data_IF_747696072618
#
_entry.id   IF_747696072618
#
_cell.length_a   1.000
_cell.length_b   1.000
_cell.length_c   1.000
_cell.angle_alpha   90.00
_cell.angle_beta   90.00
_cell.angle_gamma   90.00
#
_symmetry.space_group_name_H-M   'P 1'
#
loop_
_entity.id
_entity.type
_entity.pdbx_description
1 polymer ?
#
# COMPACT_ATOMS: atom_id res chain seq x y z
N UNK A 1 0.39 -11.94 -30.11
CA UNK A 1 -0.25 -12.00 -28.69
C UNK A 1 -0.90 -10.78 -29.51
N UNK A 2 -2.73 -11.15 -29.75
CA UNK A 2 -3.61 -10.24 -29.78
C UNK A 2 -4.27 -10.21 -28.66
N UNK A 3 -4.68 -8.18 -28.56
CA UNK A 3 -5.32 -8.04 -27.61
C UNK A 3 -6.90 -8.44 -27.64
N UNK A 4 -7.97 -8.39 -26.85
CA UNK A 4 -9.00 -8.19 -27.00
C UNK A 4 -9.67 -7.52 -28.49
N UNK A 5 -10.44 -8.23 -29.05
CA UNK A 5 -10.90 -6.58 -30.07
C UNK A 5 -11.48 -5.36 -29.31
N UNK A 6 -12.16 -5.69 -28.23
CA UNK A 6 -12.99 -4.57 -27.82
C UNK A 6 -12.05 -4.08 -26.88
N UNK A 7 -10.74 -4.31 -26.81
CA UNK A 7 -9.52 -3.62 -25.50
C UNK A 7 -9.51 -2.35 -25.82
N UNK A 8 -9.99 -1.38 -24.97
CA UNK A 8 -10.32 0.23 -24.42
C UNK A 8 -8.81 1.11 -25.10
N UNK A 9 -8.94 1.66 -25.87
CA UNK A 9 -7.83 2.79 -26.40
C UNK A 9 -7.27 3.71 -25.20
N UNK A 10 -8.35 4.08 -24.27
CA UNK A 10 -8.53 4.89 -23.35
C UNK A 10 -7.38 4.65 -22.17
N UNK A 11 -6.95 5.29 -21.35
CA UNK A 11 -5.96 4.92 -20.56
C UNK A 11 -7.23 5.07 -18.83
N UNK A 12 -8.38 5.65 -19.52
CA UNK A 12 -9.49 6.26 -17.93
C UNK A 12 -10.73 5.51 -18.35
N UNK A 13 -10.29 4.43 -19.75
CA UNK A 13 -12.01 3.75 -19.43
C UNK A 13 -11.97 2.32 -19.32
N UNK A 14 -13.13 1.99 -18.34
CA UNK A 14 -13.19 0.97 -17.66
C UNK A 14 -13.09 -0.45 -18.54
N UNK A 15 -12.06 -1.54 -18.01
CA UNK A 15 -11.54 -2.50 -18.87
C UNK A 15 -12.07 -3.83 -18.05
N UNK A 16 -13.25 -4.21 -18.61
CA UNK A 16 -13.87 -5.21 -18.45
C UNK A 16 -12.62 -6.65 -18.34
N UNK A 17 -13.17 -7.53 -17.16
CA UNK A 17 -12.87 -8.90 -16.80
C UNK A 17 -12.49 -9.89 -17.58
N UNK A 18 -13.39 -9.98 -18.83
CA UNK A 18 -13.63 -10.68 -20.11
C UNK A 18 -12.80 -10.03 -21.31
N UNK A 19 -12.63 -8.70 -20.95
CA UNK A 19 -10.93 -8.29 -22.28
C UNK A 19 -9.91 -8.29 -22.13
N UNK A 20 -9.61 -8.65 -20.63
CA UNK A 20 -8.21 -8.80 -20.32
C UNK A 20 -7.02 -9.37 -20.88
N UNK A 21 -6.04 -8.44 -20.96
CA UNK A 21 -4.93 -9.41 -21.44
C UNK A 21 -4.10 -10.38 -20.63
N UNK A 22 -3.95 -12.08 -21.47
CA UNK A 22 -3.54 -12.71 -20.68
C UNK A 22 -2.45 -13.57 -21.73
N UNK A 23 -1.57 -14.41 -20.84
CA UNK A 23 0.04 -14.81 -21.76
C UNK A 23 -0.45 -15.87 -23.06
N UNK A 24 -1.54 -16.03 -23.62
CA UNK A 24 -1.57 -16.76 -24.59
C UNK A 24 -2.87 -16.28 -25.45
N UNK A 25 -3.27 -16.96 -26.87
CA UNK A 25 -3.75 -16.04 -27.76
C UNK A 25 -5.36 -16.12 -27.68
N UNK A 26 -5.97 -15.47 -27.80
CA UNK A 26 -7.20 -14.78 -27.79
C UNK A 26 -8.34 -16.33 -27.93
N UNK A 27 -8.09 -17.29 -28.38
CA UNK A 27 -8.84 -18.41 -29.02
C UNK A 27 -8.77 -19.03 -27.43
N UNK A 28 -7.86 -19.25 -26.41
CA UNK A 28 -7.40 -20.24 -25.18
C UNK A 28 -8.07 -19.20 -24.06
N UNK A 29 -8.62 -18.13 -24.58
CA UNK A 29 -9.48 -17.59 -23.40
C UNK A 29 -10.06 -18.32 -22.53
N UNK A 30 -11.38 -19.01 -22.85
CA UNK A 30 -12.25 -19.77 -22.55
C UNK A 30 -12.03 -20.86 -21.66
N UNK A 31 -10.96 -21.45 -22.24
CA UNK A 31 -10.13 -22.63 -21.44
C UNK A 31 -8.85 -22.35 -20.25
N UNK A 32 -8.07 -21.56 -20.49
CA UNK A 32 -6.30 -21.43 -20.39
C UNK A 32 -6.54 -19.81 -19.34
N UNK A 33 -7.73 -19.49 -19.30
CA UNK A 33 -7.37 -17.65 -19.07
C UNK A 33 -7.11 -17.90 -17.33
N UNK A 34 -7.91 -18.78 -16.59
CA UNK A 34 -8.13 -18.93 -14.94
C UNK A 34 -6.81 -19.72 -14.93
N UNK A 35 -6.13 -20.60 -15.75
CA UNK A 35 -5.14 -21.54 -15.27
C UNK A 35 -3.58 -20.53 -15.56
N UNK A 36 -3.67 -19.77 -16.46
CA UNK A 36 -2.31 -18.64 -16.65
C UNK A 36 -2.19 -17.69 -16.10
N UNK A 37 -3.45 -17.57 -14.85
CA UNK A 37 -3.18 -15.87 -14.37
C UNK A 37 -3.38 -16.45 -12.85
N UNK A 38 -2.52 -15.99 -11.92
CA UNK A 38 -2.36 -16.12 -10.80
C UNK A 38 -4.10 -16.50 -9.98
N UNK A 39 -4.02 -17.71 -9.32
CA UNK A 39 -5.87 -18.11 -8.65
C UNK A 39 -6.34 -17.44 -8.59
N UNK A 40 -6.23 -16.50 -7.73
CA UNK A 40 -7.53 -15.29 -6.79
C UNK A 40 -8.05 -14.59 -7.87
N UNK A 41 -6.96 -13.78 -9.07
CA UNK A 41 -7.40 -13.01 -9.49
C UNK A 41 -7.87 -12.30 -10.60
N UNK A 42 -8.69 -13.98 -10.72
CA UNK A 42 -9.86 -14.10 -12.14
C UNK A 42 -11.49 -13.67 -11.63
N UNK A 43 -11.43 -14.29 -10.25
CA UNK A 43 -12.88 -13.89 -9.40
C UNK A 43 -12.53 -12.98 -8.92
N UNK A 44 -11.60 -12.82 -8.06
CA UNK A 44 -11.57 -10.92 -7.83
C UNK A 44 -11.94 -10.23 -9.03
N UNK A 45 -11.29 -10.12 -9.59
CA UNK A 45 -11.75 -8.94 -11.18
C UNK A 45 -13.47 -9.07 -11.40
N UNK A 46 -13.52 -10.37 -11.30
CA UNK A 46 -15.09 -10.10 -11.69
C UNK A 46 -15.91 -9.89 -10.80
N UNK A 47 -16.07 -9.93 -9.46
CA UNK A 47 -16.76 -9.85 -8.42
C UNK A 47 -16.22 -8.41 -7.91
N UNK A 48 -15.28 -7.71 -8.27
CA UNK A 48 -15.09 -5.82 -7.95
C UNK A 48 -15.70 -5.04 -9.59
N UNK A 49 -15.33 -6.15 -10.28
CA UNK A 49 -16.48 -5.37 -11.40
C UNK A 49 -18.41 -5.24 -11.09
N UNK A 50 -18.71 -6.29 -10.51
CA UNK A 50 -20.01 -6.83 -10.37
C UNK A 50 -20.25 -5.67 -9.11
N UNK A 51 -19.58 -5.70 -8.05
CA UNK A 51 -19.71 -4.87 -6.74
C UNK A 51 -19.53 -3.17 -7.61
N UNK A 52 -18.66 -2.59 -8.41
CA UNK A 52 -18.56 -1.25 -8.86
C UNK A 52 -19.76 -1.00 -9.13
N UNK A 53 -20.22 -1.99 -10.76
CA UNK A 53 -21.65 -1.59 -11.08
C UNK A 53 -22.88 -1.43 -10.26
N UNK A 54 -23.09 -1.84 -8.98
CA UNK A 54 -23.93 -2.08 -8.09
C UNK A 54 -23.53 -0.44 -6.95
N UNK A 55 -22.71 0.36 -7.51
CA UNK A 55 -21.96 1.52 -6.99
C UNK A 55 -21.96 1.34 -5.06
N UNK A 56 -21.42 0.35 -5.42
CA UNK A 56 -20.08 0.12 -4.28
C UNK A 56 -21.06 -0.51 -3.01
N UNK A 57 -22.30 -1.19 -2.75
CA UNK A 57 -23.38 -1.96 -1.96
C UNK A 57 -22.24 -2.68 -1.38
N UNK A 58 -22.68 -2.41 0.11
CA UNK A 58 -22.04 -3.08 1.32
C UNK A 58 -20.88 -2.79 1.95
N UNK A 59 -20.04 -1.84 1.24
CA UNK A 59 -18.79 -0.89 1.59
C UNK A 59 -19.79 0.11 3.17
N UNK A 60 -18.30 0.45 3.88
CA UNK A 60 -18.51 1.38 5.06
C UNK A 60 -18.69 3.10 4.46
N UNK A 61 -19.32 3.65 4.95
CA UNK A 61 -20.36 4.81 4.45
C UNK A 61 -18.66 5.56 4.63
N UNK A 62 -17.76 5.70 5.15
CA UNK A 62 -16.36 5.86 4.58
C UNK A 62 -15.88 5.75 3.17
N UNK A 63 -15.80 4.28 3.22
CA UNK A 63 -15.33 3.49 1.92
C UNK A 63 -16.25 4.26 0.70
N UNK A 64 -17.29 4.79 0.81
CA UNK A 64 -18.18 4.34 -0.67
C UNK A 64 -18.05 6.00 -0.53
N UNK A 65 -18.24 7.11 0.86
CA UNK A 65 -17.60 8.14 0.40
C UNK A 65 -16.61 8.36 -0.34
N UNK A 66 -15.24 7.98 0.37
CA UNK A 66 -14.14 8.23 -0.90
C UNK A 66 -14.17 7.60 -2.34
N UNK A 67 -14.58 6.83 -2.36
CA UNK A 67 -14.38 6.04 -3.74
C UNK A 67 -15.56 7.35 -4.51
N UNK A 68 -16.70 7.21 -4.32
CA UNK A 68 -17.34 8.10 -5.31
C UNK A 68 -16.79 9.82 -5.43
N UNK A 69 -16.24 10.10 -4.37
CA UNK A 69 -15.33 11.38 -4.16
C UNK A 69 -13.57 11.11 -5.55
N UNK A 70 -13.24 9.90 -5.38
CA UNK A 70 -12.21 9.99 -6.39
C UNK A 70 -12.54 9.23 -7.51
N UNK A 71 -13.30 8.85 -7.83
CA UNK A 71 -14.01 8.01 -9.49
C UNK A 71 -15.23 8.54 -9.99
N UNK A 72 -16.32 9.21 -9.16
CA UNK A 72 -17.41 9.26 -9.92
C UNK A 72 -17.46 11.30 -9.95
N UNK A 73 -16.63 11.65 -8.68
CA UNK A 73 -16.64 13.28 -8.81
C UNK A 73 -15.76 14.07 -9.59
N UNK A 74 -15.98 15.34 -10.73
CA UNK A 74 -15.24 15.51 -11.72
C UNK A 74 -14.50 16.21 -10.92
N UNK A 75 -13.46 16.44 -11.20
CA UNK A 75 -12.00 17.45 -10.13
C UNK A 75 -11.17 18.31 -11.32
N UNK A 76 -11.34 19.07 -11.00
CA UNK A 76 -10.94 20.36 -11.83
C UNK A 76 -9.51 21.07 -11.02
N UNK A 77 -8.12 20.76 -11.79
CA UNK A 77 -6.85 21.00 -11.24
C UNK A 77 -6.62 22.36 -12.37
N UNK A 78 -6.18 23.40 -11.02
CA UNK A 78 -5.43 24.19 -12.11
C UNK A 78 -3.86 24.30 -12.46
N UNK A 79 -3.85 24.36 -13.87
CA UNK A 79 -2.81 24.30 -14.53
C UNK A 79 -1.89 25.15 -14.46
N UNK A 80 -0.47 25.02 -15.20
CA UNK A 80 0.69 26.20 -15.11
C UNK A 80 0.67 27.15 -15.73
N UNK A 81 -0.92 27.50 -16.29
CA UNK A 81 -0.74 28.04 -17.19
C UNK A 81 -2.23 29.46 -17.13
N UNK A 82 -2.76 28.72 -15.86
CA UNK A 82 -3.97 29.19 -15.20
C UNK A 82 -5.10 28.11 -15.60
N UNK A 83 -5.19 27.61 -16.76
CA UNK A 83 -6.48 26.99 -17.00
C UNK A 83 -7.04 25.69 -16.00
N UNK A 84 -8.27 25.26 -15.94
CA UNK A 84 -9.04 24.38 -15.20
C UNK A 84 -8.85 23.45 -16.16
N UNK A 85 -8.48 22.16 -15.89
CA UNK A 85 -8.31 20.98 -16.34
C UNK A 85 -9.19 20.15 -15.75
N UNK A 86 -9.46 18.75 -16.21
CA UNK A 86 -10.65 17.21 -15.35
C UNK A 86 -9.50 16.65 -15.04
N UNK A 87 -9.20 16.98 -14.05
CA UNK A 87 -8.09 15.46 -13.46
C UNK A 87 -9.18 13.84 -13.10
N UNK A 88 -8.44 12.75 -13.57
CA UNK A 88 -9.28 11.34 -13.51
C UNK A 88 -8.00 10.61 -13.22
N UNK A 89 -8.28 10.14 -12.29
CA UNK A 89 -7.62 8.52 -12.01
C UNK A 89 -7.35 8.03 -13.45
N UNK A 90 -6.40 7.06 -13.28
CA UNK A 90 -6.03 5.87 -14.40
C UNK A 90 -7.03 4.62 -13.98
N UNK A 91 -8.10 4.18 -15.23
CA UNK A 91 -8.51 2.68 -14.85
C UNK A 91 -7.83 1.45 -13.72
N UNK A 92 -6.63 1.60 -13.99
CA UNK A 92 -5.06 0.90 -13.20
C UNK A 92 -5.35 1.06 -11.95
N UNK A 93 -5.32 2.05 -11.67
CA UNK A 93 -5.27 3.06 -10.47
C UNK A 93 -6.60 2.66 -9.39
N UNK A 94 -7.85 3.28 -10.36
CA UNK A 94 -8.84 2.59 -9.67
C UNK A 94 -9.25 1.50 -9.31
N UNK A 95 -8.90 0.41 -10.34
CA UNK A 95 -8.96 -0.95 -9.90
C UNK A 95 -7.99 -1.66 -8.68
N UNK A 96 -6.74 -0.38 -8.60
CA UNK A 96 -6.04 -1.79 -7.68
C UNK A 96 -6.70 -0.96 -6.44
N UNK A 97 -6.86 -0.11 -6.33
CA UNK A 97 -7.91 0.84 -4.68
C UNK A 97 -8.94 0.05 -4.45
N UNK A 98 -9.89 0.25 -5.38
CA UNK A 98 -11.08 -0.56 -5.41
C UNK A 98 -10.94 -2.01 -4.65
N UNK A 99 -9.93 -2.86 -5.27
CA UNK A 99 -9.66 -4.25 -5.26
C UNK A 99 -9.32 -4.56 -3.87
N UNK A 100 -8.35 -3.11 -3.12
CA UNK A 100 -7.98 -3.40 -1.67
C UNK A 100 -9.15 -3.12 -0.62
N UNK A 101 -9.96 -2.12 -1.27
CA UNK A 101 -10.99 -1.85 -0.22
C UNK A 101 -12.16 -2.88 -0.40
N UNK A 102 -12.32 -3.82 -1.36
CA UNK A 102 -13.40 -4.45 -1.42
C UNK A 102 -13.02 -5.56 -0.86
N UNK A 103 -11.97 -6.36 -0.47
CA UNK A 103 -11.43 -7.22 0.01
C UNK A 103 -11.60 -7.12 1.53
N UNK A 104 -10.81 -6.08 2.26
CA UNK A 104 -10.71 -5.55 3.40
C UNK A 104 -12.05 -5.36 4.04
N UNK A 105 -12.75 -4.04 3.70
CA UNK A 105 -13.98 -3.74 4.10
C UNK A 105 -15.18 -4.63 4.08
N UNK A 106 -15.46 -4.99 2.65
CA UNK A 106 -16.58 -5.86 1.93
C UNK A 106 -16.27 -7.08 2.06
N UNK A 107 -15.53 -7.60 1.80
CA UNK A 107 -15.29 -9.44 2.34
C UNK A 107 -15.12 -9.28 3.33
N UNK A 108 -14.09 -8.76 3.90
CA UNK A 108 -13.69 -8.81 5.52
C UNK A 108 -12.70 -9.74 5.10
N UNK A 109 -11.84 -10.06 4.61
CA UNK A 109 -11.20 -10.69 4.57
C UNK A 109 -9.84 -10.68 5.61
N UNK A 110 -9.71 -11.59 6.34
CA UNK A 110 -8.45 -11.65 7.79
C UNK A 110 -7.59 -12.79 7.73
N UNK A 111 -7.80 -13.59 7.32
CA UNK A 111 -6.56 -14.33 6.93
C UNK A 111 -6.38 -15.38 5.68
N UNK A 112 -6.12 -16.30 5.63
CA UNK A 112 -5.17 -16.99 4.20
C UNK A 112 -6.63 -18.11 3.96
N UNK A 113 -7.46 -18.34 4.90
CA UNK A 113 -8.64 -19.03 4.58
C UNK A 113 -9.70 -18.49 4.04
N UNK A 114 -9.91 -17.00 4.28
CA UNK A 114 -11.22 -16.06 3.64
C UNK A 114 -10.55 -15.65 1.82
N UNK A 115 -9.26 -15.78 2.34
CA UNK A 115 -8.39 -15.76 0.62
C UNK A 115 -8.79 -17.03 -0.62
N UNK A 116 -8.64 -17.87 0.30
CA UNK A 116 -9.07 -19.33 0.01
C UNK A 116 -10.69 -18.96 -1.11
N UNK A 117 -11.27 -18.55 -0.60
CA UNK A 117 -12.64 -18.49 -1.10
C UNK A 117 -12.89 -17.86 -2.36
N UNK A 118 -11.57 -17.08 -2.96
CA UNK A 118 -11.58 -16.87 -4.21
C UNK A 118 -10.89 -17.61 -5.38
N UNK A 119 -10.21 -18.56 -4.73
CA UNK A 119 -9.34 -19.49 -6.04
C UNK A 119 -10.68 -20.60 -6.21
N UNK A 120 -10.67 -20.01 -8.11
CA UNK A 120 -11.06 -20.58 -9.18
C UNK A 120 -10.60 -21.97 -9.73
N UNK A 121 -9.07 -22.06 -9.42
CA UNK A 121 -8.49 -23.14 -9.83
C UNK A 121 -8.52 -24.27 -9.50
N UNK A 122 -8.87 -24.27 -7.92
CA UNK A 122 -8.91 -25.12 -6.80
C UNK A 122 -7.42 -25.85 -6.53
N UNK A 123 -6.07 -25.16 -7.08
CA UNK A 123 -4.76 -25.40 -6.86
C UNK A 123 -4.16 -24.80 -5.63
N UNK A 124 -4.74 -23.87 -5.08
CA UNK A 124 -4.18 -23.22 -4.00
C UNK A 124 -4.35 -24.00 -2.36
N UNK A 125 -3.71 -23.93 -1.40
CA UNK A 125 -3.87 -24.62 0.03
C UNK A 125 -3.35 -23.87 0.46
N UNK A 126 -3.78 -23.90 1.51
CA UNK A 126 -3.03 -23.11 2.77
C UNK A 126 -1.71 -22.68 3.18
N UNK A 127 -1.53 -24.09 2.94
CA UNK A 127 0.51 -24.25 3.42
C UNK A 127 1.08 -23.63 2.51
N UNK A 128 0.73 -23.26 1.26
CA UNK A 128 0.87 -22.07 0.69
C UNK A 128 1.34 -20.55 0.70
N UNK A 129 0.44 -20.37 1.86
CA UNK A 129 0.87 -19.28 2.60
C UNK A 129 1.56 -19.01 4.12
N UNK A 130 2.70 -18.41 4.36
CA UNK A 130 3.39 -18.78 5.19
C UNK A 130 2.95 -17.60 6.59
N UNK A 131 2.52 -16.57 5.74
CA UNK A 131 1.75 -15.49 7.00
C UNK A 131 0.51 -15.98 7.46
N UNK A 132 -0.13 -15.60 8.52
CA UNK A 132 -1.23 -15.42 9.04
C UNK A 132 -2.58 -14.55 9.06
N UNK A 133 -1.59 -13.17 8.33
CA UNK A 133 -2.14 -12.25 8.10
C UNK A 133 -2.14 -11.99 6.80
N UNK A 134 -3.10 -11.04 6.52
CA UNK A 134 -3.78 -10.92 4.74
C UNK A 134 -2.44 -9.81 3.93
N UNK A 135 -1.91 -10.37 3.25
CA UNK A 135 -1.07 -9.47 2.69
C UNK A 135 -1.29 -9.19 1.14
N UNK A 136 -1.73 -7.89 1.12
CA UNK A 136 -2.22 -7.74 -1.01
C UNK A 136 -1.27 -7.46 -1.48
N UNK A 137 -0.46 -7.28 -2.56
CA UNK A 137 -0.11 -7.31 -3.47
C UNK A 137 -0.87 -7.02 -5.07
N UNK A 138 -0.46 -5.50 -5.34
CA UNK A 138 -1.07 -5.02 -6.89
C UNK A 138 0.05 -4.90 -7.50
N UNK A 139 0.00 -6.10 -8.33
CA UNK A 139 0.84 -5.91 -9.68
C UNK A 139 0.89 -4.39 -10.44
N UNK A 140 1.49 -3.64 -10.50
CA UNK A 140 1.34 -2.34 -11.85
C UNK A 140 2.45 -2.36 -12.34
N UNK A 141 2.67 -1.68 -13.32
CA UNK A 141 3.69 -1.54 -14.26
C UNK A 141 4.25 -0.19 -13.64
N UNK A 142 5.69 0.08 -14.32
CA UNK A 142 6.61 1.07 -14.00
C UNK A 142 5.56 2.39 -14.48
N UNK A 143 5.45 3.63 -14.01
CA UNK A 143 4.86 4.39 -14.21
C UNK A 143 3.18 4.65 -14.14
N UNK A 144 2.46 3.93 -14.18
CA UNK A 144 1.23 3.27 -13.55
C UNK A 144 0.68 3.96 -13.07
N UNK A 145 1.73 5.03 -12.38
CA UNK A 145 1.58 5.71 -10.85
C UNK A 145 1.11 4.89 -9.44
N UNK A 146 1.93 4.31 -9.15
CA UNK A 146 1.94 3.31 -7.79
C UNK A 146 1.86 4.56 -6.18
N UNK A 147 2.53 5.45 -6.68
CA UNK A 147 2.63 6.18 -5.58
C UNK A 147 1.19 7.23 -5.59
N UNK A 148 0.36 7.03 -6.32
CA UNK A 148 -0.85 7.96 -6.81
C UNK A 148 -2.01 6.64 -5.64
N UNK A 149 -1.71 5.34 -6.03
CA UNK A 149 -2.52 4.32 -5.47
C UNK A 149 -1.95 4.12 -4.27
N UNK A 150 -0.85 4.30 -3.67
CA UNK A 150 -0.66 4.01 -2.20
C UNK A 150 -1.09 5.50 -1.17
N UNK A 151 -1.08 6.57 -1.45
CA UNK A 151 -1.55 7.86 -1.03
C UNK A 151 -3.17 8.02 -1.23
N UNK A 152 -4.03 7.31 -2.12
CA UNK A 152 -4.89 7.04 -1.98
C UNK A 152 -5.60 5.85 -0.29
N UNK A 153 -4.86 4.96 -0.76
CA UNK A 153 -5.21 3.62 0.30
C UNK A 153 -4.28 4.31 1.80
N UNK A 154 -3.63 4.94 2.04
CA UNK A 154 -3.01 6.11 3.08
C UNK A 154 -3.82 6.73 3.35
N UNK A 155 -4.69 6.99 2.54
CA UNK A 155 -5.91 8.07 2.75
C UNK A 155 -7.21 7.65 3.65
N UNK A 156 -7.22 6.64 2.68
CA UNK A 156 -8.47 5.69 2.76
C UNK A 156 -8.49 4.85 4.44
N UNK A 157 -7.21 4.27 4.97
CA UNK A 157 -6.69 3.71 5.94
C UNK A 157 -7.28 4.90 7.06
N UNK A 158 -6.50 6.05 7.29
CA UNK A 158 -6.53 6.80 7.73
C UNK A 158 -7.89 6.92 8.38
N UNK A 159 -8.76 7.32 7.48
CA UNK A 159 -10.08 8.10 7.90
C UNK A 159 -11.36 7.33 7.95
N UNK A 160 -11.12 5.73 7.28
CA UNK A 160 -11.95 4.22 7.95
C UNK A 160 -11.36 4.30 9.14
N UNK A 161 -10.38 4.33 9.95
CA UNK A 161 -10.26 4.06 11.37
C UNK A 161 -10.52 5.22 12.34
N UNK A 162 -10.68 6.72 11.38
CA UNK A 162 -11.19 7.51 12.00
C UNK A 162 -12.71 7.63 12.52
N UNK A 163 -13.40 7.47 11.16
CA UNK A 163 -14.98 7.62 11.32
C UNK A 163 -15.35 6.31 11.19
N UNK A 164 -15.13 5.10 11.34
CA UNK A 164 -15.65 3.85 11.57
C UNK A 164 -15.52 3.24 12.75
N UNK A 165 -16.12 2.95 13.49
CA UNK A 165 -16.04 2.60 15.02
C UNK A 165 -15.39 1.00 15.03
N UNK A 166 -15.70 0.29 14.31
CA UNK A 166 -14.77 -1.39 14.81
C UNK A 166 -14.06 -1.25 13.35
N UNK A 167 -13.57 -0.28 13.18
CA UNK A 167 -12.08 -0.61 12.08
C UNK A 167 -10.96 -1.20 12.32
N UNK A 168 -10.34 -2.08 11.86
CA UNK A 168 -9.20 -2.62 12.22
C UNK A 168 -7.65 -2.06 11.07
N UNK A 169 -8.14 -1.16 10.52
CA UNK A 169 -7.14 -0.45 9.80
C UNK A 169 -6.54 0.61 10.72
N UNK A 170 -5.31 1.08 10.20
CA UNK A 170 -3.75 2.63 10.66
C UNK A 170 -3.84 3.76 10.71
N UNK A 171 -4.13 4.63 11.42
CA UNK A 171 -3.10 6.11 11.08
C UNK A 171 -1.58 5.97 11.01
N UNK A 172 -1.33 4.98 11.30
CA UNK A 172 0.56 5.46 11.49
C UNK A 172 0.93 4.38 10.42
N UNK A 173 1.68 4.79 9.68
CA UNK A 173 2.13 4.38 7.93
C UNK A 173 3.58 3.66 7.98
N UNK A 174 4.29 2.83 7.55
CA UNK A 174 5.63 2.90 7.42
C UNK A 174 5.71 2.64 5.70
N UNK A 175 6.34 3.59 5.44
CA UNK A 175 5.90 3.41 3.90
C UNK A 175 7.89 3.27 3.40
N UNK A 176 8.21 1.83 3.13
CA UNK A 176 9.68 1.10 2.69
C UNK A 176 9.92 1.44 1.35
N UNK A 177 11.23 2.20 1.19
CA UNK A 177 11.99 2.01 -0.22
C UNK A 177 12.99 1.12 0.13
N UNK A 178 13.30 0.34 -1.52
CA UNK A 178 14.16 -0.58 -1.65
C UNK A 178 15.54 0.09 -1.67
N UNK A 179 15.74 1.34 -2.04
CA UNK A 179 16.82 2.20 -2.40
C UNK A 179 16.99 3.55 -2.28
N UNK A 180 17.90 4.35 -1.94
CA UNK A 180 18.18 5.74 -1.75
C UNK A 180 17.14 6.41 -2.87
N UNK A 181 17.37 6.28 -4.27
CA UNK A 181 16.75 6.64 -5.15
C UNK A 181 15.41 6.48 -5.54
N UNK A 182 14.90 5.20 -4.89
CA UNK A 182 13.29 5.49 -4.86
C UNK A 182 12.72 6.04 -3.86
N UNK A 183 14.00 5.85 -2.50
CA UNK A 183 13.45 6.85 -1.56
C UNK A 183 13.33 8.56 -2.03
N UNK A 184 14.41 8.93 -2.23
CA UNK A 184 14.06 10.21 -2.66
C UNK A 184 13.01 10.82 -3.77
N UNK A 185 12.52 9.95 -4.51
CA UNK A 185 11.61 10.21 -5.19
C UNK A 185 10.13 9.98 -4.62
N UNK A 186 10.18 8.70 -3.59
CA UNK A 186 8.65 8.85 -2.61
C UNK A 186 9.26 10.72 -1.79
N UNK A 187 10.22 10.62 -1.46
CA UNK A 187 10.45 12.04 -0.47
C UNK A 187 9.68 13.35 -1.05
N UNK A 188 10.33 13.55 -2.71
CA UNK A 188 9.77 14.64 -3.59
C UNK A 188 8.37 14.78 -3.58
N UNK A 189 7.46 13.12 -3.59
CA UNK A 189 5.98 13.24 -3.74
C UNK A 189 5.12 13.62 -2.28
N UNK A 190 5.81 12.64 -0.99
CA UNK A 190 5.12 12.96 0.18
C UNK A 190 5.74 14.20 0.96
N UNK A 191 6.71 15.02 0.61
CA UNK A 191 7.30 16.24 1.15
C UNK A 191 6.14 17.20 1.26
N UNK A 192 5.90 18.12 2.54
CA UNK A 192 5.30 18.66 3.40
C UNK A 192 3.36 17.76 2.74
N UNK A 193 3.32 16.75 2.36
CA UNK A 193 2.32 15.95 2.18
C UNK A 193 1.50 16.76 0.94
N UNK A 194 2.37 17.15 0.09
CA UNK A 194 1.85 17.53 -0.94
C UNK A 194 0.96 17.05 -2.14
N UNK A 195 1.04 15.42 -2.08
CA UNK A 195 0.40 14.65 -2.39
C UNK A 195 -1.26 14.47 -2.13
N UNK A 196 -1.45 14.74 -0.93
CA UNK A 196 -2.83 14.75 -0.17
C UNK A 196 -3.24 15.67 -0.84
N UNK A 197 -2.92 17.10 -0.71
CA UNK A 197 -3.50 18.77 -1.12
C UNK A 197 -3.36 18.36 -2.46
N UNK A 198 -3.00 18.41 -3.09
CA UNK A 198 -2.14 18.93 -4.77
C UNK A 198 -3.28 18.21 -5.89
N UNK A 199 -3.33 16.60 -5.73
CA UNK A 199 -4.04 15.71 -5.94
C UNK A 199 -5.62 15.25 -5.13
N UNK A 200 -6.86 15.75 -6.18
CA UNK A 200 -7.90 15.06 -5.28
C UNK A 200 -8.30 14.41 -4.78
N UNK A 201 -7.21 13.53 -3.37
CA UNK A 201 -7.39 12.43 -2.52
C UNK A 201 -7.99 12.90 -1.53
N UNK A 202 -7.87 14.41 -0.86
CA UNK A 202 -9.03 14.78 0.21
C UNK A 202 -10.35 14.96 0.29
N UNK A 203 -11.00 14.64 0.06
CA UNK A 203 -12.56 15.35 -0.10
C UNK A 203 -12.77 17.22 1.07
N UNK A 204 -13.72 17.96 0.64
CA UNK A 204 -13.02 19.19 0.72
C UNK A 204 -14.31 18.44 2.55
N UNK A 205 -13.80 20.04 3.28
CA UNK A 205 -14.60 20.02 3.99
C UNK A 205 -16.33 20.34 4.14
N UNK A 206 -17.02 19.78 5.23
CA UNK A 206 -18.51 19.42 4.46
C UNK A 206 -19.05 17.91 3.63
N UNK A 207 -17.85 17.74 3.00
CA UNK A 207 -18.65 16.57 2.06
C UNK A 207 -19.16 15.36 3.50
N UNK A 208 -20.02 14.63 2.60
CA UNK A 208 -20.81 13.85 3.27
C UNK A 208 -20.84 14.34 5.34
N UNK A 209 -21.04 15.62 5.45
CA UNK A 209 -20.82 16.10 6.83
C UNK A 209 -19.79 15.86 7.85
N UNK A 210 -18.44 15.74 7.35
CA UNK A 210 -17.35 15.52 7.56
C UNK A 210 -16.26 16.51 7.12
N UNK A 211 -15.26 16.80 8.43
CA UNK A 211 -14.16 17.64 7.91
C UNK A 211 -12.65 17.06 7.58
N UNK A 212 -12.73 16.49 5.87
CA UNK A 212 -11.69 15.32 5.59
C UNK A 212 -10.47 16.20 5.59
N UNK A 213 -10.61 17.76 5.65
CA UNK A 213 -9.31 18.13 5.15
C UNK A 213 -8.71 18.46 6.74
N UNK A 214 -9.33 18.48 7.66
CA UNK A 214 -8.65 19.58 9.06
C UNK A 214 -8.61 18.30 9.90
N UNK A 215 -9.60 17.29 9.49
CA UNK A 215 -9.44 15.59 10.33
C UNK A 215 -8.10 14.95 9.86
N UNK A 216 -7.51 15.65 8.69
CA UNK A 216 -5.98 14.95 8.19
C UNK A 216 -5.19 15.19 8.85
N UNK A 217 -4.93 14.86 10.29
CA UNK A 217 -3.49 15.26 10.87
C UNK A 217 -2.41 13.89 10.63
N UNK A 218 -1.59 14.59 9.19
CA UNK A 218 -0.25 13.23 9.28
C UNK A 218 0.51 14.20 9.96
N UNK A 219 1.82 13.48 9.86
CA UNK A 219 3.64 14.32 10.21
C UNK A 219 4.27 13.06 9.73
N UNK A 220 4.58 13.50 8.67
CA UNK A 220 5.78 13.13 7.82
C UNK A 220 7.19 12.84 8.54
N UNK A 221 7.62 12.16 8.60
CA UNK A 221 9.32 11.09 9.53
C UNK A 221 9.97 10.74 8.25
N UNK A 222 11.33 11.14 8.02
CA UNK A 222 11.99 10.99 7.12
C UNK A 222 13.49 10.54 7.68
N UNK A 223 13.93 8.85 7.51
CA UNK A 223 14.57 8.30 7.61
C UNK A 223 14.56 8.67 9.65
N UNK A 224 16.38 9.35 10.24
CA UNK A 224 16.54 9.81 11.45
C UNK A 224 15.80 11.34 11.67
N UNK A 225 15.28 11.70 10.84
CA UNK A 225 14.54 12.85 11.48
C UNK A 225 12.81 12.55 12.01
N UNK A 226 13.23 12.20 13.01
CA UNK A 226 12.03 11.74 13.71
C UNK A 226 11.79 12.49 14.13
N UNK A 227 10.73 13.71 13.86
CA UNK A 227 10.17 14.52 15.20
C UNK A 227 9.35 13.51 16.22
N UNK A 228 9.07 14.86 17.06
CA UNK A 228 7.99 13.78 18.33
C UNK A 228 6.86 13.08 17.83
N UNK A 229 7.00 11.80 17.84
CA UNK A 229 5.91 10.63 17.46
C UNK A 229 4.56 11.20 17.98
N UNK A 230 3.73 10.92 17.44
CA UNK A 230 2.65 11.16 17.96
C UNK A 230 1.72 9.52 18.47
N UNK A 231 0.86 9.65 18.86
CA UNK A 231 -0.03 8.45 19.06
C UNK A 231 -0.09 7.24 17.91
N UNK A 232 -1.01 8.91 17.39
CA UNK A 232 -1.35 8.21 15.69
C UNK A 232 -1.43 9.52 14.72
N UNK A 233 -0.94 9.32 13.21
CA UNK A 233 -1.09 10.31 12.49
C UNK A 233 0.48 10.23 12.00
N UNK A 234 0.71 9.18 11.68
CA UNK A 234 2.46 9.54 11.50
C UNK A 234 2.68 8.58 10.20
N UNK A 235 3.34 9.15 9.51
CA UNK A 235 4.16 8.55 7.84
C UNK A 235 5.54 8.62 8.33
N UNK A 236 6.34 7.46 8.36
CA UNK A 236 7.11 6.88 8.27
C UNK A 236 8.09 6.39 6.91
N UNK A 237 9.04 7.31 6.40
CA UNK A 237 9.75 7.11 5.13
C UNK A 237 10.84 6.67 5.39
N UNK A 238 11.29 5.75 4.66
CA UNK A 238 12.40 4.79 5.12
C UNK A 238 13.03 4.30 4.24
N UNK A 239 14.50 3.77 4.39
CA UNK A 239 14.77 2.47 3.12
C UNK A 239 14.99 1.29 4.00
N UNK A 240 14.82 0.65 3.54
CA UNK A 240 14.79 -1.02 3.86
C UNK A 240 16.13 -1.59 4.23
N UNK A 241 17.32 -0.74 4.71
CA UNK A 241 18.65 -0.42 5.06
C UNK A 241 18.40 -0.15 6.64
N UNK A 242 17.39 0.47 6.96
CA UNK A 242 17.40 0.97 8.01
C UNK A 242 16.16 0.35 8.89
N UNK A 243 15.37 -0.82 8.33
CA UNK A 243 14.22 -1.07 9.13
C UNK A 243 14.62 -2.29 9.34
N UNK A 244 15.92 -3.36 9.07
CA UNK A 244 16.74 -4.13 9.35
C UNK A 244 17.07 -4.00 11.03
N UNK A 245 16.92 -5.17 11.42
CA UNK A 245 17.54 -4.97 13.10
C UNK A 245 19.82 -5.32 12.65
N UNK A 246 20.14 -4.38 12.98
CA UNK A 246 21.27 -4.40 13.14
C UNK A 246 21.85 -5.41 12.98
N UNK A 247 22.54 -5.91 12.09
CA UNK A 247 22.79 -7.50 11.51
C UNK A 247 22.66 -8.58 12.88
N UNK A 248 22.13 -9.54 13.51
CA UNK A 248 21.52 -10.08 14.73
C UNK A 248 22.75 -11.57 13.56
N UNK A 249 23.79 -11.20 14.22
CA UNK A 249 24.86 -12.38 13.72
C UNK A 249 23.90 -13.78 14.50
N UNK A 250 23.48 -14.73 13.57
CA UNK A 250 23.65 -15.86 14.20
C UNK A 250 24.79 -16.51 14.83
N UNK A 251 24.66 -16.85 16.09
CA UNK A 251 25.74 -16.83 16.79
C UNK A 251 26.50 -18.60 16.35
N UNK A 252 27.89 -18.75 15.30
CA UNK A 252 28.51 -19.45 15.10
C UNK A 252 29.11 -20.14 16.91
N UNK A 253 29.23 -21.48 16.79
CA UNK A 253 30.53 -21.54 17.56
C UNK A 253 32.21 -21.69 17.33
N UNK A 254 32.34 -21.23 16.15
CA UNK A 254 33.48 -20.92 15.48
C UNK A 254 33.82 -19.05 15.97
N UNK A 255 32.98 -18.53 16.50
CA UNK A 255 33.21 -17.06 17.03
C UNK A 255 34.56 -17.16 18.28
N UNK A 256 35.60 -16.73 17.40
CA UNK A 256 36.49 -16.69 18.92
C UNK A 256 36.65 -15.62 20.01
N UNK A 257 35.54 -14.70 19.92
CA UNK A 257 35.08 -13.90 21.11
C UNK A 257 34.04 -13.20 20.80
N UNK A 258 32.96 -13.94 22.08
CA UNK A 258 31.94 -13.39 22.28
C UNK A 258 31.83 -12.15 22.85
N UNK A 259 32.75 -11.54 23.22
CA UNK A 259 32.11 -9.99 23.75
C UNK A 259 31.79 -8.69 22.78
N UNK A 260 32.05 -8.61 21.80
CA UNK A 260 31.60 -8.32 20.56
C UNK A 260 29.99 -7.89 20.71
N UNK A 261 29.47 -9.27 20.49
CA UNK A 261 27.95 -9.58 21.01
C UNK A 261 27.06 -8.54 22.11
N UNK A 262 28.19 -8.43 23.22
CA UNK A 262 27.76 -7.69 24.14
C UNK A 262 27.77 -6.39 24.45
N UNK A 263 29.29 -5.94 23.38
CA UNK A 263 29.46 -4.67 23.56
C UNK A 263 28.64 -3.91 22.41
N UNK A 264 28.45 -4.41 21.15
CA UNK A 264 28.29 -3.74 19.94
C UNK A 264 26.63 -3.37 20.24
N UNK A 265 25.89 -3.31 20.77
CA UNK A 265 24.54 -2.90 21.31
C UNK A 265 25.32 -1.36 22.26
N UNK A 266 26.32 -1.22 22.72
CA UNK A 266 26.78 0.19 23.08
C UNK A 266 27.33 0.97 22.61
N UNK A 267 27.67 0.98 21.43
CA UNK A 267 28.54 1.40 20.19
C UNK A 267 29.77 1.60 20.33
N UNK A 268 31.01 2.52 20.10
CA UNK A 268 32.33 2.75 19.78
C UNK A 268 32.10 4.01 21.08
N UNK A 269 33.29 3.81 22.02
CA UNK A 269 33.58 4.77 23.07
C UNK A 269 33.55 6.22 22.18
N UNK A 270 32.60 7.14 23.07
CA UNK A 270 32.03 8.41 21.90
C UNK A 270 33.17 9.31 22.53
N UNK A 271 34.23 9.75 21.35
CA UNK A 271 35.04 10.84 21.04
C UNK A 271 34.31 12.15 20.55
N UNK A 272 33.79 12.79 21.55
CA UNK A 272 33.33 14.42 20.87
C UNK A 272 32.06 15.00 20.62
N UNK A 273 31.62 15.50 21.60
CA UNK A 273 30.51 16.46 21.26
C UNK A 273 29.81 16.71 19.89
N UNK A 274 28.41 16.32 20.03
CA UNK A 274 27.16 17.10 19.57
C UNK A 274 25.98 16.39 20.00
N UNK A 275 24.81 17.09 21.00
CA UNK A 275 23.41 17.03 21.21
C UNK A 275 22.30 16.62 19.67
N UNK A 276 22.85 15.66 19.39
CA UNK A 276 21.49 14.93 18.39
C UNK A 276 21.07 13.32 18.70
N UNK A 277 20.00 13.73 20.03
CA UNK A 277 19.11 12.30 19.99
C UNK A 277 19.38 11.86 18.69
N UNK A 278 20.10 10.56 17.82
CA UNK A 278 20.05 9.65 17.22
C UNK A 278 18.57 8.79 17.90
N UNK A 279 17.32 9.20 17.68
CA UNK A 279 16.22 8.18 17.87
C UNK A 279 16.31 7.26 16.63
N UNK A 280 16.66 5.63 17.22
CA UNK A 280 16.34 4.36 15.89
C UNK A 280 14.81 4.24 15.46
N UNK A 281 14.80 4.54 14.56
CA UNK A 281 13.69 4.64 13.87
C UNK A 281 12.86 3.03 13.62
N UNK A 282 13.42 2.11 14.19
CA UNK A 282 13.44 1.02 14.02
C UNK A 282 12.73 0.04 15.53
N UNK A 283 12.85 1.17 16.22
CA UNK A 283 12.38 0.82 17.82
C UNK A 283 11.08 1.82 17.67
N UNK A 284 11.09 3.00 17.16
CA UNK A 284 10.08 3.87 17.36
C UNK A 284 8.48 2.63 16.07
N UNK A 285 9.37 2.03 15.63
CA UNK A 285 8.35 2.11 14.22
C UNK A 285 7.68 0.43 15.30
N UNK A 286 8.40 -0.35 15.85
CA UNK A 286 8.10 -1.31 16.69
C UNK A 286 7.14 -0.88 17.73
N UNK A 287 7.61 0.02 18.17
CA UNK A 287 6.19 0.64 19.89
C UNK A 287 5.41 1.09 19.49
N UNK A 288 4.73 1.79 18.29
CA UNK A 288 3.90 2.20 17.78
C UNK A 288 2.63 1.29 17.53
N UNK A 289 1.52 1.63 18.38
CA UNK A 289 0.23 0.61 17.25
C UNK A 289 0.09 0.96 16.33
N UNK A 290 -1.14 0.60 15.72
CA UNK A 290 -1.88 0.81 14.55
C UNK A 290 -1.00 0.85 13.09
N UNK A 291 -0.04 0.34 12.74
CA UNK A 291 0.34 0.25 11.92
C UNK A 291 0.54 -0.15 10.97
N UNK A 292 0.11 0.52 9.84
CA UNK A 292 0.10 0.13 8.26
C UNK A 292 1.55 0.05 7.81
N UNK A 293 2.17 -1.12 6.84
CA UNK A 293 3.17 -1.27 5.75
C UNK A 293 2.66 -1.09 4.40
N UNK A 294 3.33 -0.38 4.33
CA UNK A 294 3.45 0.16 2.44
C UNK A 294 4.85 -0.19 1.87
N UNK A 295 4.88 -0.69 0.64
CA UNK A 295 6.53 -0.94 0.17
C UNK A 295 5.82 -1.25 -1.69
N UNK A 296 6.84 -0.34 -2.17
CA UNK A 296 6.90 0.06 -3.42
C UNK A 296 7.46 -0.68 -3.99
N UNK A 297 8.48 -2.01 -3.97
CA UNK A 297 9.10 -3.00 -4.56
C UNK A 297 8.77 -4.31 -4.07
N UNK A 298 7.48 -4.71 -3.86
CA UNK A 298 6.50 -6.17 -3.50
C UNK A 298 7.60 -7.28 -3.68
N UNK A 299 8.23 -7.38 -4.89
CA UNK A 299 8.86 -8.45 -5.43
C UNK A 299 10.38 -8.58 -4.82
N UNK A 300 10.17 -7.61 -3.85
CA UNK A 300 12.01 -8.47 -3.12
C UNK A 300 11.62 -9.43 -1.82
N UNK A 301 10.37 -9.64 -1.13
CA UNK A 301 9.67 -10.59 -0.24
C UNK A 301 9.08 -11.69 -0.56
N UNK A 302 9.66 -12.35 -2.02
CA UNK A 302 9.74 -13.61 -2.30
C UNK A 302 10.18 -14.71 -1.08
N UNK A 303 11.13 -14.29 -0.71
CA UNK A 303 11.80 -15.62 0.48
C UNK A 303 11.47 -15.08 1.51
N UNK A 304 11.33 -16.30 2.65
CA UNK A 304 10.83 -16.38 3.81
C UNK A 304 12.48 -15.84 4.51
N UNK A 305 13.11 -16.24 3.76
CA UNK A 305 14.57 -15.94 4.64
C UNK A 305 15.31 -14.79 4.44
N UNK A 306 14.40 -13.81 3.53
CA UNK A 306 15.38 -12.42 3.09
C UNK A 306 15.11 -11.70 4.48
N UNK A 307 15.71 -10.39 5.00
CA UNK A 307 15.83 -9.91 5.96
C UNK A 307 14.60 -9.03 5.92
N UNK A 308 14.20 -8.50 4.73
CA UNK A 308 13.25 -8.02 4.51
C UNK A 308 11.98 -8.52 5.06
N UNK A 309 11.58 -9.87 4.84
CA UNK A 309 10.29 -10.73 5.23
C UNK A 309 10.72 -10.98 6.95
N UNK A 310 11.53 -10.88 7.25
CA UNK A 310 11.59 -11.18 8.66
C UNK A 310 11.72 -9.95 9.36
N UNK A 311 11.76 -8.75 9.19
CA UNK A 311 11.53 -7.58 9.41
C UNK A 311 10.50 -6.76 9.46
N UNK A 312 9.68 -7.60 8.62
CA UNK A 312 8.04 -7.20 7.96
C UNK A 312 7.29 -8.09 9.42
N UNK A 313 7.98 -9.22 9.70
CA UNK A 313 6.86 -9.88 10.62
C UNK A 313 7.01 -9.76 12.33
#
# INVERSE_FOLDING_TARGET
MSLHPDFPSSPYAELLPDQRWFPAAEELRSTAYEKLLPPLVAKIRSEVSAWRADSYVGASETSRALLNWWFETEHLVEQADGTLSPFRYYFAQREAVETVIWLHDVRKVRDKFDLLRFDASGAVSTNMFDEDWPRYVVKMATGAGKTKVLSLLIAWSFFHKLYETDSTLARNFLLIAPNIIVLDRLRADFDGLRIFFNDPILPDNGHQGRNWRDDFQLTLHIQDDVRVVRETGNLFLTNIHRVYLGDVREPSLDDDDLRDYFLDPFGPKPVGKTTDSKTDLGEVVREIDELAVFNDEAHHIHDPKMAWFKSIQ
#
